data_IF_060531793166
#
_entry.id   IF_060531793166
#
_cell.length_a   1.000
_cell.length_b   1.000
_cell.length_c   1.000
_cell.angle_alpha   90.00
_cell.angle_beta   90.00
_cell.angle_gamma   90.00
#
_symmetry.space_group_name_H-M   'P 1'
#
loop_
_entity.id
_entity.type
_entity.pdbx_description
1 polymer ?
#
# COMPACT_ATOMS: atom_id res chain seq x y z
N UNK A 1 -12.61 -28.79 -23.30
CA UNK A 1 -12.80 -28.32 -22.10
C UNK A 1 -14.13 -27.22 -22.88
N UNK A 2 -15.26 -27.32 -22.27
CA UNK A 2 -16.37 -26.73 -22.92
C UNK A 2 -16.34 -25.40 -21.80
N UNK A 3 -16.68 -24.39 -23.09
CA UNK A 3 -15.95 -23.08 -22.03
C UNK A 3 -17.34 -22.79 -22.12
N UNK A 4 -17.96 -22.32 -20.64
CA UNK A 4 -19.53 -21.39 -20.39
C UNK A 4 -18.79 -20.43 -20.29
N UNK A 5 -18.73 -18.95 -21.06
CA UNK A 5 -18.47 -17.74 -21.37
C UNK A 5 -20.10 -17.02 -20.34
N UNK A 6 -21.05 -17.94 -19.73
CA UNK A 6 -22.02 -17.22 -18.96
C UNK A 6 -22.60 -17.64 -17.85
N UNK A 7 -21.05 -18.36 -17.49
CA UNK A 7 -20.84 -18.97 -16.19
C UNK A 7 -20.89 -17.45 -15.10
N UNK A 8 -21.77 -17.42 -14.39
CA UNK A 8 -21.18 -16.06 -13.49
C UNK A 8 -20.83 -17.31 -12.27
N UNK A 9 -19.60 -16.78 -11.01
CA UNK A 9 -19.62 -17.06 -10.12
C UNK A 9 -21.22 -17.16 -9.15
N UNK A 10 -21.87 -18.18 -8.35
CA UNK A 10 -22.48 -18.52 -7.63
C UNK A 10 -22.44 -17.11 -6.71
N UNK A 11 -23.18 -16.37 -6.04
CA UNK A 11 -23.60 -15.22 -5.52
C UNK A 11 -23.27 -15.83 -3.76
N UNK A 12 -23.69 -16.67 -3.52
CA UNK A 12 -22.79 -17.46 -2.62
C UNK A 12 -21.50 -17.86 -2.22
N UNK A 13 -20.82 -17.68 -3.35
CA UNK A 13 -19.53 -17.68 -3.35
C UNK A 13 -18.21 -16.16 -3.51
N UNK A 14 -18.97 -15.39 -3.76
CA UNK A 14 -18.93 -13.98 -3.95
C UNK A 14 -19.31 -12.92 -3.03
N UNK A 15 -18.00 -12.32 -2.92
CA UNK A 15 -18.20 -11.47 -1.57
C UNK A 15 -17.16 -9.88 -2.63
N UNK A 16 -18.35 -8.79 -2.02
CA UNK A 16 -17.50 -7.55 -2.41
C UNK A 16 -17.30 -6.45 -0.98
N UNK A 17 -15.74 -6.12 -1.35
CA UNK A 17 -15.49 -5.31 0.00
C UNK A 17 -15.16 -4.19 -1.34
N UNK A 18 -15.35 -3.49 -0.50
CA UNK A 18 -14.93 -1.31 -0.68
C UNK A 18 -13.49 -1.55 0.19
N UNK A 19 -12.57 -1.07 -1.35
CA UNK A 19 -11.29 -0.85 -0.42
C UNK A 19 -11.40 0.92 0.35
N UNK A 20 -11.02 1.43 1.31
CA UNK A 20 -11.52 2.78 1.99
C UNK A 20 -10.80 3.45 1.20
N UNK A 21 -11.07 4.73 0.78
CA UNK A 21 -10.90 5.69 -0.19
C UNK A 21 -10.62 7.21 0.24
N UNK A 22 -10.89 7.27 1.92
CA UNK A 22 -11.00 8.76 2.38
C UNK A 22 -9.87 9.60 1.81
N UNK A 23 -8.67 9.24 1.32
CA UNK A 23 -7.62 9.87 1.40
C UNK A 23 -7.76 9.98 -0.42
N UNK A 24 -8.32 9.25 -0.96
CA UNK A 24 -8.43 9.60 -2.34
C UNK A 24 -7.39 8.85 -3.37
N UNK A 25 -7.03 7.38 -2.52
CA UNK A 25 -6.46 6.66 -3.82
C UNK A 25 -7.40 5.62 -4.64
N UNK A 26 -6.97 6.20 -5.52
CA UNK A 26 -7.64 5.50 -6.73
C UNK A 26 -7.22 4.21 -7.68
N UNK A 27 -6.07 3.78 -7.20
CA UNK A 27 -5.91 2.55 -7.95
C UNK A 27 -5.18 1.46 -6.92
N UNK A 28 -4.94 0.36 -7.49
CA UNK A 28 -4.32 -1.01 -7.04
C UNK A 28 -3.34 -1.59 -7.64
N UNK A 29 -1.84 -1.94 -7.93
CA UNK A 29 -1.13 -2.52 -8.34
C UNK A 29 -0.17 -3.31 -8.06
N UNK A 30 -0.56 -4.10 -7.17
CA UNK A 30 0.02 -4.68 -6.16
C UNK A 30 -1.34 -5.76 -5.26
N UNK A 31 -0.87 -7.07 -5.20
CA UNK A 31 -1.87 -7.83 -4.19
C UNK A 31 -1.08 -9.27 -4.18
N UNK A 32 -0.72 -9.99 -3.02
CA UNK A 32 -0.53 -11.26 -2.54
C UNK A 32 -1.75 -12.13 -1.79
N UNK A 33 -1.32 -13.25 -1.65
CA UNK A 33 -2.38 -14.10 -0.93
C UNK A 33 -0.81 -15.01 -0.07
N UNK A 34 -1.36 -14.57 1.20
CA UNK A 34 -0.51 -15.64 2.33
C UNK A 34 -1.00 -17.36 2.30
N UNK A 35 0.16 -17.60 2.79
CA UNK A 35 -0.37 -19.15 3.24
C UNK A 35 -1.92 -19.83 4.03
N UNK A 36 -2.42 -18.33 4.96
CA UNK A 36 -3.54 -18.74 5.80
C UNK A 36 -4.78 -17.88 5.04
N UNK A 37 -4.82 -17.98 3.80
CA UNK A 37 -5.82 -17.28 2.97
C UNK A 37 -6.27 -15.69 3.21
N UNK A 38 -5.57 -14.89 3.93
CA UNK A 38 -5.46 -13.66 3.87
C UNK A 38 -4.45 -12.92 2.42
N UNK A 39 -5.39 -11.70 2.25
CA UNK A 39 -4.93 -11.12 0.59
C UNK A 39 -4.26 -9.86 1.43
N UNK A 40 -2.81 -9.53 1.14
CA UNK A 40 -2.53 -8.18 1.30
C UNK A 40 -2.83 -7.39 0.14
N UNK A 41 -2.79 -5.92 -0.07
CA UNK A 41 -3.51 -5.47 -1.50
C UNK A 41 -3.28 -3.93 -0.91
N UNK A 42 -2.29 -3.55 -1.93
CA UNK A 42 -1.85 -2.02 -1.99
C UNK A 42 -2.72 -1.23 -2.56
N UNK A 43 -3.03 0.11 -1.72
CA UNK A 43 -3.68 0.88 -2.52
C UNK A 43 -3.01 2.23 -2.70
N UNK A 44 -3.36 2.99 -3.67
CA UNK A 44 -1.98 3.95 -4.64
C UNK A 44 -2.83 5.34 -5.16
N UNK A 45 -1.91 6.44 -5.40
CA UNK A 45 -2.05 7.40 -5.78
C UNK A 45 -1.29 7.35 -7.10
N UNK A 46 -2.34 6.97 -8.24
CA UNK A 46 -2.65 7.08 -9.89
C UNK A 46 -2.62 8.51 -10.69
N UNK A 47 -1.93 8.62 -11.72
CA UNK A 47 -2.51 9.98 -12.25
C UNK A 47 -1.63 11.93 -11.16
N UNK A 48 -3.01 11.99 -11.56
CA UNK A 48 -2.89 13.59 -10.78
C UNK A 48 -3.31 13.68 -9.04
N UNK A 49 -3.00 12.24 -8.11
CA UNK A 49 -3.33 11.88 -7.09
C UNK A 49 -1.89 11.96 -6.54
N UNK A 50 -1.27 12.86 -5.52
CA UNK A 50 -0.15 12.51 -5.28
C UNK A 50 -0.91 12.08 -3.68
N UNK A 51 -0.45 11.04 -3.71
CA UNK A 51 -1.14 10.50 -2.30
C UNK A 51 0.07 9.28 -1.90
N UNK A 52 0.65 8.79 -0.84
CA UNK A 52 1.52 7.95 -0.58
C UNK A 52 0.75 6.41 -0.30
N UNK A 53 1.87 5.58 -0.51
CA UNK A 53 0.49 4.45 -1.17
C UNK A 53 0.10 3.97 1.21
N UNK A 54 -0.92 3.00 0.61
CA UNK A 54 -1.38 2.10 1.87
C UNK A 54 -1.41 0.78 1.77
N UNK A 55 -1.27 0.06 2.41
CA UNK A 55 -1.24 -1.56 2.56
C UNK A 55 -2.36 -1.98 3.44
N UNK A 56 -3.42 -2.59 2.79
CA UNK A 56 -4.33 -3.49 3.55
C UNK A 56 -4.35 -4.73 3.87
N UNK A 57 -4.49 -5.45 4.83
CA UNK A 57 -5.16 -6.70 4.79
C UNK A 57 -6.66 -6.96 5.05
N UNK A 58 -7.06 -7.94 3.82
CA UNK A 58 -8.07 -8.28 3.69
C UNK A 58 -8.08 -10.24 3.83
N UNK A 59 -9.46 -10.08 5.09
CA UNK A 59 -10.20 -11.12 5.36
C UNK A 59 -11.44 -11.76 4.49
N UNK A 60 -10.90 -12.66 3.58
CA UNK A 60 -12.17 -13.05 2.95
C UNK A 60 -13.27 -13.84 3.11
N UNK A 61 -12.96 -14.46 4.50
CA UNK A 61 -14.22 -15.45 5.20
C UNK A 61 -15.35 -13.91 5.68
N UNK A 62 -14.64 -13.13 6.38
CA UNK A 62 -15.97 -11.82 7.06
C UNK A 62 -15.76 -10.93 6.13
N UNK A 63 -15.28 -10.84 5.02
CA UNK A 63 -14.77 -8.51 4.51
C UNK A 63 -14.51 -8.25 5.13
N UNK A 64 -13.71 -8.67 6.02
CA UNK A 64 -12.75 -7.14 6.93
C UNK A 64 -11.69 -6.68 6.43
N UNK A 65 -11.03 -5.67 6.15
CA UNK A 65 -10.27 -4.97 6.05
C UNK A 65 -9.49 -4.31 6.94
N UNK A 66 -8.44 -3.84 7.68
CA UNK A 66 -7.57 -3.76 7.85
C UNK A 66 -6.26 -3.09 7.60
N UNK A 67 -5.78 -1.50 7.61
CA UNK A 67 -4.92 -0.90 7.29
C UNK A 67 -3.99 -1.38 8.44
N UNK A 68 -2.37 -1.57 7.36
CA UNK A 68 -1.08 -2.12 7.85
C UNK A 68 0.17 -1.80 8.03
N UNK A 69 -0.23 -0.87 7.00
CA UNK A 69 1.09 0.36 6.51
C UNK A 69 0.69 1.35 5.69
N UNK A 70 1.47 2.42 6.51
CA UNK A 70 0.65 3.92 5.73
C UNK A 70 1.86 4.42 5.65
N UNK A 71 2.37 4.21 4.31
CA UNK A 71 3.72 4.64 3.89
C UNK A 71 4.74 6.10 4.42
N UNK A 72 3.65 7.11 3.89
CA UNK A 72 3.74 8.05 4.46
C UNK A 72 4.17 8.43 6.14
N UNK A 73 3.59 7.24 6.83
CA UNK A 73 4.61 7.27 8.17
C UNK A 73 5.97 6.47 8.55
N UNK A 74 6.30 5.30 7.19
CA UNK A 74 7.56 4.84 7.54
C UNK A 74 8.14 5.82 6.58
N UNK A 75 7.81 6.69 5.70
CA UNK A 75 9.19 7.80 5.25
C UNK A 75 8.68 8.71 4.65
N UNK A 76 8.95 9.57 5.32
CA UNK A 76 8.78 11.65 4.99
C UNK A 76 9.49 11.93 4.35
N UNK A 77 9.17 12.19 3.09
CA UNK A 77 9.18 13.08 2.40
C UNK A 77 8.94 14.26 2.64
N UNK A 78 9.63 15.38 1.99
CA UNK A 78 9.05 16.90 1.41
C UNK A 78 7.69 16.85 1.52
N UNK A 79 6.80 17.74 1.45
CA UNK A 79 5.27 17.92 1.05
C UNK A 79 5.41 18.16 -0.39
N UNK A 80 6.37 18.66 -0.86
CA UNK A 80 6.59 20.01 -1.79
C UNK A 80 7.06 18.34 -2.80
N UNK A 81 8.04 17.46 -2.35
CA UNK A 81 8.43 16.52 -3.39
C UNK A 81 7.35 15.23 -3.74
N UNK A 82 7.35 14.55 -4.41
CA UNK A 82 6.76 13.55 -4.94
C UNK A 82 6.85 12.62 -4.30
N UNK A 83 5.31 11.63 -3.62
CA UNK A 83 5.16 10.97 -2.73
C UNK A 83 5.82 9.62 -2.89
N UNK A 84 6.14 8.54 -2.52
CA UNK A 84 5.89 6.94 -2.92
C UNK A 84 4.28 6.62 -2.88
N UNK A 85 4.22 7.46 -4.45
CA UNK A 85 3.00 6.87 -4.26
C UNK A 85 2.30 5.53 -4.80
N UNK A 86 3.01 4.40 -4.97
CA UNK A 86 2.62 3.00 -5.07
C UNK A 86 3.47 1.70 -4.48
N UNK A 87 3.35 0.93 -4.25
CA UNK A 87 3.88 -0.63 -4.10
C UNK A 87 3.46 -1.47 -5.48
N UNK A 88 4.59 -0.94 -6.52
CA UNK A 88 4.42 -1.84 -7.57
C UNK A 88 5.03 -2.89 -8.10
N UNK A 89 4.21 -4.69 -7.89
CA UNK A 89 4.94 -5.95 -8.25
C UNK A 89 5.97 -6.16 -7.69
N UNK A 90 6.19 -6.01 -6.16
CA UNK A 90 7.51 -6.04 -5.16
C UNK A 90 6.83 -6.55 -4.03
N UNK A 91 5.29 -6.91 -3.84
CA UNK A 91 4.96 -7.27 -2.63
C UNK A 91 4.91 -8.89 -2.61
N UNK A 92 5.85 -9.24 -1.43
CA UNK A 92 6.45 -10.55 -1.47
C UNK A 92 5.93 -10.94 0.46
N UNK A 93 6.58 -12.62 0.44
CA UNK A 93 6.34 -12.97 1.64
C UNK A 93 8.26 -13.19 1.74
N UNK A 94 8.82 -12.91 2.61
CA UNK A 94 9.84 -13.64 3.43
C UNK A 94 9.74 -14.87 4.15
N UNK A 95 10.53 -15.65 4.16
CA UNK A 95 10.76 -17.36 4.60
C UNK A 95 9.78 -17.02 6.43
N UNK A 96 10.44 -16.04 6.41
CA UNK A 96 9.46 -15.86 8.28
C UNK A 96 7.93 -15.41 8.12
N UNK A 97 7.48 -15.36 7.13
CA UNK A 97 5.90 -14.84 6.93
C UNK A 97 5.82 -12.89 6.70
N UNK A 98 7.05 -12.76 7.18
CA UNK A 98 6.91 -10.88 7.16
C UNK A 98 6.66 -10.67 5.70
N UNK A 99 6.27 -9.88 5.23
CA UNK A 99 5.71 -8.90 4.25
C UNK A 99 7.20 -8.13 3.56
N UNK A 100 7.79 -8.11 2.15
CA UNK A 100 8.74 -7.37 2.05
C UNK A 100 8.28 -6.36 0.52
N UNK A 101 8.37 -5.16 0.43
CA UNK A 101 7.71 -4.52 -0.75
C UNK A 101 8.92 -3.53 -1.15
N UNK A 102 8.56 -3.23 -2.84
CA UNK A 102 9.39 -1.82 -2.61
C UNK A 102 8.85 -0.67 -3.17
N UNK A 103 8.71 0.52 -2.73
CA UNK A 103 7.76 1.72 -2.57
C UNK A 103 8.29 1.84 -4.52
N UNK A 104 7.39 2.86 -5.09
CA UNK A 104 7.72 3.35 -6.14
C UNK A 104 6.56 4.53 -7.03
N UNK A 105 6.90 5.34 -7.36
CA UNK A 105 5.88 6.64 -8.08
C UNK A 105 5.44 6.57 -9.04
N UNK A 106 3.88 6.81 -9.07
CA UNK A 106 3.55 7.36 -10.28
C UNK A 106 2.71 8.76 -10.16
N UNK A 107 2.61 9.40 -9.19
CA UNK A 107 1.73 10.77 -8.97
C UNK A 107 2.81 11.95 -9.31
N UNK A 108 2.70 13.17 -9.88
CA UNK A 108 3.67 13.74 -9.85
C UNK A 108 3.68 14.41 -8.36
N UNK A 109 4.53 15.56 -8.46
CA UNK A 109 4.72 16.29 -7.01
C UNK A 109 3.53 16.97 -6.77
N UNK A 110 3.24 17.07 -5.50
CA UNK A 110 1.81 18.19 -4.97
C UNK A 110 1.22 19.04 -5.93
N UNK A 111 1.96 20.17 -6.17
CA UNK A 111 1.80 21.33 -6.90
C UNK A 111 1.36 21.33 -8.09
N UNK A 112 1.65 19.47 -9.12
CA UNK A 112 1.55 19.54 -10.46
C UNK A 112 0.74 19.11 -10.67
N UNK A 113 -0.27 19.50 -11.70
CA UNK A 113 -1.29 18.12 -12.59
C UNK A 113 -0.32 17.31 -13.46
N UNK A 114 0.74 16.98 -13.54
CA UNK A 114 1.41 16.23 -14.36
C UNK A 114 2.92 15.96 -14.42
N UNK A 115 3.47 14.64 -14.55
CA UNK A 115 4.77 14.79 -14.37
C UNK A 115 5.91 15.85 -15.41
N UNK A 116 6.37 16.51 -14.27
CA UNK A 116 7.65 17.60 -15.32
C UNK A 116 8.44 16.57 -15.74
N UNK A 117 9.32 16.63 -16.81
CA UNK A 117 10.39 16.18 -17.27
C UNK A 117 11.55 16.50 -16.07
N UNK A 118 11.79 17.38 -15.13
CA UNK A 118 13.19 17.13 -14.50
C UNK A 118 12.29 16.97 -13.25
N UNK A 119 10.99 16.51 -12.64
CA UNK A 119 10.98 15.94 -11.41
C UNK A 119 11.56 14.49 -11.55
N UNK A 120 12.35 14.12 -11.57
CA UNK A 120 13.67 13.02 -10.98
C UNK A 120 14.52 13.02 -9.66
N UNK A 121 15.06 12.42 -9.60
CA UNK A 121 15.84 12.19 -7.47
C UNK A 121 16.63 13.64 -7.80
N UNK A 122 17.21 14.16 -9.04
CA UNK A 122 18.49 15.29 -8.67
C UNK A 122 17.46 16.67 -7.97
N UNK A 123 16.37 16.39 -8.45
CA UNK A 123 15.25 17.54 -7.95
C UNK A 123 14.70 17.62 -6.56
N UNK A 124 15.82 18.79 -5.96
CA UNK A 124 15.68 18.63 -4.15
C UNK A 124 14.23 18.85 -3.81
N UNK A 125 13.66 19.65 -4.77
CA UNK A 125 12.00 20.83 -4.38
C UNK A 125 11.31 19.81 -4.73
N UNK A 126 11.00 18.95 -5.88
CA UNK A 126 9.52 18.30 -6.48
C UNK A 126 10.09 16.89 -6.91
N UNK A 127 11.56 16.27 -6.63
CA UNK A 127 11.84 15.80 -7.50
C UNK A 127 11.19 14.13 -6.59
N UNK A 128 11.58 12.71 -7.33
CA UNK A 128 11.34 11.34 -6.47
C UNK A 128 12.49 10.74 -5.75
N UNK A 129 12.37 10.95 -4.40
CA UNK A 129 13.88 11.39 -3.55
C UNK A 129 14.08 9.36 -3.38
N UNK A 130 13.49 8.69 -4.79
CA UNK A 130 13.78 7.38 -4.98
C UNK A 130 12.98 6.45 -4.05
N UNK A 131 12.85 4.86 -4.56
CA UNK A 131 12.33 4.04 -3.81
C UNK A 131 12.88 3.35 -2.62
N UNK A 132 11.87 2.54 -1.56
CA UNK A 132 12.33 2.32 -0.04
C UNK A 132 12.05 0.99 -0.05
N UNK A 133 12.72 -0.07 0.39
CA UNK A 133 12.52 -1.09 1.04
C UNK A 133 11.70 -1.60 2.05
N UNK A 134 10.63 -1.90 2.28
CA UNK A 134 9.75 -1.87 2.98
C UNK A 134 9.40 -3.45 3.70
N UNK A 135 10.00 -3.37 5.00
CA UNK A 135 9.93 -5.02 5.73
C UNK A 135 8.40 -4.57 6.53
N UNK A 136 7.34 -5.20 6.62
CA UNK A 136 6.53 -5.30 8.03
C UNK A 136 5.98 -6.93 8.10
N UNK A 137 5.25 -6.64 9.01
CA UNK A 137 4.85 -7.75 9.34
C UNK A 137 3.41 -7.98 9.16
N UNK A 138 2.81 -9.17 8.79
CA UNK A 138 0.80 -8.94 9.12
C UNK A 138 0.17 -8.95 10.67
N UNK A 139 1.52 -9.60 11.08
CA UNK A 139 0.87 -9.75 12.90
C UNK A 139 2.05 -8.64 14.23
N UNK A 140 0.66 -8.03 14.47
CA UNK A 140 1.21 -7.09 15.90
C UNK A 140 2.16 -6.22 15.27
N UNK A 141 1.54 -4.95 15.52
CA UNK A 141 1.57 -3.55 16.37
C UNK A 141 0.95 -3.63 17.74
N UNK A 142 -0.44 -4.49 17.75
CA UNK A 142 -0.94 -3.55 18.87
C UNK A 142 -0.24 -4.75 20.67
N UNK A 143 0.31 -5.81 20.36
CA UNK A 143 0.62 -6.36 21.31
C UNK A 143 2.01 -5.98 22.20
N UNK A 144 2.81 -5.58 21.25
CA UNK A 144 3.75 -4.89 22.02
C UNK A 144 3.90 -3.57 23.22
N UNK A 145 2.84 -2.58 22.27
CA UNK A 145 2.34 -1.36 23.18
C UNK A 145 1.36 -1.57 24.03
N UNK A 146 0.61 -2.22 23.83
CA UNK A 146 -0.14 -2.51 25.37
C UNK A 146 -0.08 -2.68 26.67
N UNK A 147 1.28 -2.66 27.32
CA UNK A 147 1.76 -3.27 28.53
C UNK A 147 2.60 -2.23 29.05
N UNK A 148 3.49 -1.67 28.65
CA UNK A 148 4.50 -0.46 28.81
C UNK A 148 4.07 0.96 28.56
N UNK A 149 3.61 1.69 29.46
CA UNK A 149 3.91 3.13 29.74
C UNK A 149 6.10 3.49 29.95
N UNK A 150 5.88 4.04 28.41
CA UNK A 150 7.37 4.27 29.14
C UNK A 150 7.42 6.04 29.49
N UNK A 151 7.80 6.52 30.74
CA UNK A 151 8.27 7.02 31.45
C UNK A 151 9.67 7.86 30.32
N UNK A 152 9.73 9.04 29.47
CA UNK A 152 10.45 9.65 29.40
C UNK A 152 11.59 9.98 30.12
N UNK A 153 12.51 9.64 30.56
CA UNK A 153 13.79 9.50 31.47
C UNK A 153 14.97 9.60 30.81
N UNK A 154 15.27 10.84 30.05
CA UNK A 154 16.35 11.50 30.21
C UNK A 154 17.00 12.54 28.80
#
# INVERSE_FOLDING_TARGET
MKHNLLAGIPDEHTRFTQLPNEKGHNASWDFCRSKDDRFFVSVCGEGENPVSALLYEYYPDTGNIREICDVAKAWVVDPAQMPPSKIHTSLDFLSDGRLIMATHNTAPAPNHKRWLFEQHYEDIWEGYPGSIQIRTTSVYWESLFRGKAFTAGF
#
